data_IF_336027111483
#
_entry.id   IF_336027111483
#
_cell.length_a   1.000
_cell.length_b   1.000
_cell.length_c   1.000
_cell.angle_alpha   90.00
_cell.angle_beta   90.00
_cell.angle_gamma   90.00
#
_symmetry.space_group_name_H-M   'P 1'
#
loop_
_entity.id
_entity.type
_entity.pdbx_description
1 polymer ?
#
# COMPACT_ATOMS: atom_id res chain seq x y z
N UNK A 1 -17.67 -3.06 -15.28
CA UNK A 1 -16.08 -2.01 -15.46
C UNK A 1 -16.05 -1.82 -13.75
N UNK A 2 -14.65 -2.37 -13.33
CA UNK A 2 -14.34 -2.58 -12.07
C UNK A 2 -13.93 -0.98 -11.84
N UNK A 3 -14.42 -0.15 -10.63
CA UNK A 3 -13.81 0.93 -10.23
C UNK A 3 -12.50 0.55 -9.53
N UNK A 4 -11.61 1.64 -9.67
CA UNK A 4 -10.32 2.29 -9.09
C UNK A 4 -10.19 3.18 -8.49
N UNK A 5 -9.54 3.48 -7.18
CA UNK A 5 -9.72 4.84 -6.55
C UNK A 5 -8.03 4.79 -6.12
N UNK A 6 -7.42 6.11 -6.06
CA UNK A 6 -5.88 6.15 -5.87
C UNK A 6 -5.94 7.26 -4.38
N UNK A 7 -4.75 6.95 -4.12
CA UNK A 7 -4.78 8.43 -2.76
C UNK A 7 -3.08 8.28 -2.66
N UNK A 8 -2.60 9.38 -2.38
CA UNK A 8 -0.89 9.69 -2.27
C UNK A 8 -0.75 10.19 -0.46
N UNK A 9 -0.05 9.47 0.57
CA UNK A 9 0.08 9.91 1.58
C UNK A 9 1.72 9.73 2.27
N UNK A 10 1.47 10.66 3.01
CA UNK A 10 3.27 11.01 3.77
C UNK A 10 3.57 9.76 4.39
N UNK A 11 4.82 9.17 4.38
CA UNK A 11 4.82 8.58 5.80
C UNK A 11 5.51 9.21 6.68
N UNK A 12 5.48 9.71 7.76
CA UNK A 12 6.03 10.27 8.47
C UNK A 12 6.97 9.97 9.30
N UNK A 13 7.16 8.50 9.77
CA UNK A 13 7.96 7.85 10.57
C UNK A 13 9.43 7.69 10.11
N UNK A 14 10.54 8.28 10.79
CA UNK A 14 11.40 8.25 10.34
C UNK A 14 11.87 7.51 9.30
N UNK A 15 12.24 5.43 9.77
CA UNK A 15 12.28 4.62 9.43
C UNK A 15 11.06 3.61 8.41
N UNK A 16 10.02 4.55 7.89
CA UNK A 16 9.62 4.97 7.01
C UNK A 16 8.36 3.31 6.97
N UNK A 17 7.57 2.89 5.99
CA UNK A 17 6.85 1.47 6.56
C UNK A 17 7.58 -0.04 6.78
N UNK A 18 8.18 -0.48 7.65
CA UNK A 18 8.49 -1.41 7.83
C UNK A 18 8.40 -2.16 9.09
N UNK A 19 8.88 -3.97 9.11
CA UNK A 19 8.28 -4.15 10.10
C UNK A 19 7.37 -4.64 10.69
N UNK A 20 6.55 -3.86 11.98
CA UNK A 20 5.73 -4.42 12.57
C UNK A 20 4.34 -3.61 11.96
N UNK A 21 4.46 -2.45 11.08
CA UNK A 21 3.66 -1.53 10.32
C UNK A 21 3.22 -2.16 8.93
N UNK A 22 4.34 -2.40 8.10
CA UNK A 22 4.24 -2.97 6.98
C UNK A 22 3.60 -4.48 6.95
N UNK A 23 4.32 -5.37 7.82
CA UNK A 23 3.30 -6.51 8.30
C UNK A 23 1.50 -6.14 8.64
N UNK A 24 1.43 -5.35 9.36
CA UNK A 24 -0.17 -4.61 9.35
C UNK A 24 -0.64 -4.50 8.15
N UNK A 25 -0.03 -3.62 7.46
CA UNK A 25 -0.58 -3.20 6.20
C UNK A 25 -0.87 -4.55 5.38
N UNK A 26 0.26 -5.33 5.25
CA UNK A 26 -0.20 -6.06 4.48
C UNK A 26 -1.08 -7.54 4.63
N UNK A 27 -1.43 -7.30 6.03
CA UNK A 27 -2.24 -8.11 6.59
C UNK A 27 -4.00 -7.48 6.46
N UNK A 28 -3.93 -6.28 6.49
CA UNK A 28 -5.11 -5.22 6.09
C UNK A 28 -5.84 -5.40 4.61
N UNK A 29 -4.82 -5.20 4.23
CA UNK A 29 -4.71 -5.37 2.53
C UNK A 29 -5.34 -6.57 1.98
N UNK A 30 -5.05 -7.74 2.54
CA UNK A 30 -5.58 -8.95 2.45
C UNK A 30 -6.88 -9.43 2.79
N UNK A 31 -7.43 -8.13 3.64
CA UNK A 31 -9.26 -8.84 4.39
C UNK A 31 -9.87 -8.05 2.99
N UNK A 32 -9.70 -7.43 1.99
CA UNK A 32 -10.21 -6.98 0.49
C UNK A 32 -10.50 -7.58 -0.69
N UNK A 33 -11.25 -7.89 -1.11
CA UNK A 33 -11.00 -8.68 -2.39
C UNK A 33 -10.71 -7.69 -3.48
N UNK A 34 -10.70 -6.66 -3.47
CA UNK A 34 -9.95 -5.61 -4.39
C UNK A 34 -8.06 -5.98 -4.53
N UNK A 35 -7.52 -5.70 -5.99
CA UNK A 35 -6.31 -5.72 -6.08
C UNK A 35 -5.95 -4.22 -4.77
N UNK A 36 -4.34 -4.96 -4.25
CA UNK A 36 -4.20 -3.27 -3.87
C UNK A 36 -2.73 -3.56 -4.08
N UNK A 37 -2.38 -2.35 -4.56
CA UNK A 37 -0.92 -1.77 -4.89
C UNK A 37 -0.61 -0.58 -4.13
N UNK A 38 0.94 -0.76 -4.12
CA UNK A 38 1.45 0.44 -3.04
C UNK A 38 2.67 0.80 -4.32
N UNK A 39 3.30 2.71 -4.38
CA UNK A 39 4.45 2.68 -4.68
C UNK A 39 5.30 4.17 -4.24
N UNK A 40 6.28 3.83 -4.59
CA UNK A 40 6.95 5.17 -3.22
C UNK A 40 6.67 6.54 -3.95
N UNK A 41 6.40 6.42 -5.55
CA UNK A 41 6.06 7.57 -6.31
C UNK A 41 5.06 7.07 -7.51
N UNK A 42 3.95 8.22 -7.81
CA UNK A 42 3.03 8.04 -8.41
C UNK A 42 3.29 6.79 -9.91
N UNK A 43 4.47 7.10 -10.25
CA UNK A 43 5.12 6.53 -11.92
C UNK A 43 5.63 5.23 -11.07
N UNK A 44 5.67 4.87 -9.96
CA UNK A 44 6.22 3.43 -9.52
C UNK A 44 7.20 3.17 -9.45
N UNK A 45 7.88 2.32 -9.23
CA UNK A 45 7.32 0.86 -9.20
C UNK A 45 6.10 0.46 -8.78
N UNK A 46 5.17 -0.12 -9.21
CA UNK A 46 4.10 -0.57 -8.30
C UNK A 46 4.20 -1.73 -7.65
N UNK A 47 3.99 -2.12 -6.33
CA UNK A 47 3.86 -3.62 -6.01
C UNK A 47 3.11 -4.09 -4.90
N UNK A 48 2.70 -5.03 -5.22
CA UNK A 48 1.88 -6.23 -4.57
C UNK A 48 1.84 -5.40 -3.04
N UNK A 49 0.71 -5.01 -2.69
CA UNK A 49 0.52 -4.99 -1.13
C UNK A 49 -0.01 -6.46 -0.15
N UNK A 50 -0.39 -7.15 -1.35
CA UNK A 50 -0.77 -8.55 -0.22
C UNK A 50 0.04 -9.00 -0.07
#
# INVERSE_FOLDING_TARGET
MSASAEATVLITHAVGLHARPSVKFTKLAKTFAAEVEVAVAANGPWFDAK
#
